data_IF_234784022583
#
_entry.id   IF_234784022583
#
_cell.length_a   1.000
_cell.length_b   1.000
_cell.length_c   1.000
_cell.angle_alpha   90.00
_cell.angle_beta   90.00
_cell.angle_gamma   90.00
#
_symmetry.space_group_name_H-M   'P 1'
#
loop_
_entity.id
_entity.type
_entity.pdbx_description
1 polymer ?
#
# COMPACT_ATOMS: atom_id res chain seq x y z
N UNK A 1 -28.60 -110.20 0.88
CA UNK A 1 -27.18 -110.25 1.43
C UNK A 1 -27.24 -108.99 0.67
N UNK A 2 -27.23 -107.84 1.26
CA UNK A 2 -26.84 -106.47 0.82
C UNK A 2 -26.68 -105.79 2.04
N UNK A 3 -26.32 -105.93 3.44
CA UNK A 3 -26.45 -105.37 4.30
C UNK A 3 -24.77 -104.69 4.91
N UNK A 4 -23.74 -105.58 4.65
CA UNK A 4 -22.88 -105.75 5.18
C UNK A 4 -21.43 -105.01 4.67
N UNK A 5 -21.53 -104.18 3.55
CA UNK A 5 -20.64 -103.84 2.95
C UNK A 5 -20.31 -102.16 3.12
N UNK A 6 -21.40 -101.95 4.60
CA UNK A 6 -21.21 -100.55 4.85
C UNK A 6 -20.14 -100.08 6.18
N UNK A 7 -19.89 -100.93 6.81
CA UNK A 7 -19.15 -100.49 7.40
C UNK A 7 -17.61 -100.29 7.19
N UNK A 8 -17.09 -101.50 6.27
CA UNK A 8 -15.55 -100.89 6.04
C UNK A 8 -15.69 -99.41 5.21
N UNK A 9 -16.51 -99.02 4.70
CA UNK A 9 -16.72 -98.14 3.64
C UNK A 9 -16.57 -97.32 4.51
N UNK A 10 -17.51 -96.77 5.53
CA UNK A 10 -17.41 -95.50 6.31
C UNK A 10 -15.89 -95.96 7.53
N UNK A 11 -15.67 -97.16 7.73
CA UNK A 11 -13.86 -96.85 8.31
C UNK A 11 -12.84 -96.25 7.63
N UNK A 12 -13.37 -96.68 6.00
CA UNK A 12 -12.38 -96.55 5.20
C UNK A 12 -12.18 -94.64 4.80
N UNK A 13 -13.36 -94.39 4.75
CA UNK A 13 -13.41 -93.01 4.41
C UNK A 13 -13.33 -92.05 5.87
N UNK A 14 -13.26 -92.60 7.10
CA UNK A 14 -12.64 -92.37 8.57
C UNK A 14 -11.42 -91.71 8.47
N UNK A 15 -10.37 -92.45 8.09
CA UNK A 15 -9.37 -93.62 7.76
C UNK A 15 -8.76 -92.02 6.89
N UNK A 16 -9.07 -92.00 5.64
CA UNK A 16 -9.01 -91.46 4.60
C UNK A 16 -9.11 -89.50 5.23
N UNK A 17 -10.16 -89.40 5.78
CA UNK A 17 -10.34 -88.48 6.61
C UNK A 17 -9.82 -87.44 7.16
N UNK A 18 -8.58 -88.39 8.31
CA UNK A 18 -7.81 -88.30 9.06
C UNK A 18 -6.67 -88.05 8.72
N UNK A 19 -6.33 -88.56 7.54
CA UNK A 19 -5.16 -88.81 7.23
C UNK A 19 -4.67 -87.22 6.46
N UNK A 20 -5.72 -86.84 5.87
CA UNK A 20 -5.49 -85.48 5.43
C UNK A 20 -5.82 -84.51 6.43
N UNK A 21 -5.55 -84.55 7.80
CA UNK A 21 -5.16 -83.49 8.35
C UNK A 21 -4.00 -82.33 7.89
N UNK A 22 -4.34 -80.78 7.67
CA UNK A 22 -3.30 -80.18 7.03
C UNK A 22 -2.03 -80.11 8.18
N UNK A 23 -1.17 -80.40 7.82
CA UNK A 23 0.15 -80.33 8.81
C UNK A 23 0.42 -78.66 8.84
N UNK A 24 0.15 -78.36 10.38
CA UNK A 24 0.39 -77.10 11.18
C UNK A 24 1.80 -76.91 11.29
N UNK A 25 2.49 -75.95 11.21
CA UNK A 25 3.74 -75.22 12.12
C UNK A 25 3.03 -74.48 12.85
N UNK A 26 4.06 -74.31 13.89
CA UNK A 26 4.45 -73.25 15.10
C UNK A 26 4.81 -72.77 14.46
N UNK A 27 4.59 -71.01 14.41
CA UNK A 27 4.95 -69.84 13.56
C UNK A 27 5.83 -69.38 15.56
N UNK A 28 6.88 -68.84 15.82
CA UNK A 28 7.09 -68.14 16.96
C UNK A 28 7.78 -66.69 16.17
N UNK A 29 7.55 -66.10 16.98
CA UNK A 29 7.95 -64.57 17.25
C UNK A 29 8.07 -63.28 18.51
N UNK A 30 8.63 -62.26 17.96
CA UNK A 30 8.70 -61.32 18.85
C UNK A 30 8.43 -59.94 18.46
N UNK A 31 7.83 -58.91 19.24
CA UNK A 31 7.28 -58.06 18.49
C UNK A 31 7.97 -56.64 19.44
N UNK A 32 9.49 -55.77 18.74
CA UNK A 32 9.64 -54.99 19.22
C UNK A 32 9.85 -53.05 18.80
N UNK A 33 9.60 -52.35 19.41
CA UNK A 33 10.26 -50.93 18.86
C UNK A 33 11.49 -50.45 19.51
N UNK A 34 12.25 -49.74 18.29
CA UNK A 34 13.35 -48.96 18.66
C UNK A 34 13.19 -47.70 18.97
N UNK A 35 13.42 -47.22 20.17
CA UNK A 35 13.56 -45.53 20.90
C UNK A 35 14.63 -44.86 19.98
N UNK A 36 14.46 -43.55 20.18
CA UNK A 36 15.05 -42.79 19.42
C UNK A 36 16.40 -42.36 19.62
N UNK A 37 16.49 -43.16 21.15
CA UNK A 37 17.87 -43.18 22.02
C UNK A 37 18.36 -44.74 21.67
N UNK A 38 17.95 -45.49 20.48
CA UNK A 38 18.26 -46.78 20.35
C UNK A 38 18.31 -47.63 21.34
N UNK A 39 17.07 -47.43 22.21
CA UNK A 39 16.91 -48.44 23.14
C UNK A 39 15.68 -49.44 22.88
N UNK A 40 15.89 -51.00 22.71
CA UNK A 40 15.04 -51.80 22.60
C UNK A 40 13.82 -52.15 23.39
N UNK A 41 12.51 -51.73 23.38
CA UNK A 41 10.97 -52.37 24.06
C UNK A 41 10.77 -53.17 23.57
N UNK A 42 10.36 -54.09 23.61
CA UNK A 42 9.33 -55.48 23.99
C UNK A 42 8.30 -54.73 24.62
N UNK A 43 7.26 -55.40 23.37
CA UNK A 43 5.59 -54.76 23.23
C UNK A 43 4.83 -56.14 23.81
N UNK A 44 4.30 -56.26 25.05
CA UNK A 44 3.22 -57.16 25.50
C UNK A 44 1.69 -57.12 25.05
N UNK A 45 1.27 -58.02 24.75
CA UNK A 45 -0.46 -57.54 24.54
C UNK A 45 -0.80 -57.03 23.42
N UNK A 46 0.20 -57.50 21.95
CA UNK A 46 -0.36 -56.74 20.85
C UNK A 46 -1.13 -57.60 20.35
N UNK A 47 -1.85 -57.62 19.50
CA UNK A 47 -2.67 -58.28 18.73
C UNK A 47 -1.99 -58.38 17.67
N UNK A 48 -2.16 -59.67 17.00
CA UNK A 48 -1.13 -60.39 15.99
C UNK A 48 -2.37 -61.29 14.71
N UNK A 49 -2.27 -60.51 14.02
CA UNK A 49 -3.84 -61.20 12.77
C UNK A 49 -2.78 -61.55 11.91
N UNK A 50 -3.06 -62.66 11.13
CA UNK A 50 -2.52 -63.62 9.96
C UNK A 50 -3.72 -63.96 8.48
N UNK A 51 -2.89 -63.31 7.73
CA UNK A 51 -4.34 -63.24 6.39
C UNK A 51 -3.75 -63.63 5.78
N UNK A 52 -4.56 -64.16 4.37
CA UNK A 52 -4.68 -65.01 2.90
C UNK A 52 -4.26 -63.57 2.45
N UNK A 53 -3.08 -64.03 1.49
CA UNK A 53 -2.99 -62.75 0.68
C UNK A 53 -4.14 -62.56 -0.10
N UNK A 54 -4.92 -63.33 -0.79
CA UNK A 54 -5.33 -63.07 -1.88
C UNK A 54 -6.22 -62.55 -1.50
N UNK A 55 -7.27 -62.20 -0.28
CA UNK A 55 -8.54 -61.56 0.43
C UNK A 55 -7.56 -60.41 0.41
N UNK A 56 -6.45 -60.30 1.18
CA UNK A 56 -6.20 -59.21 1.87
C UNK A 56 -5.48 -58.37 0.24
N UNK A 57 -4.76 -58.27 -0.78
CA UNK A 57 -4.55 -57.80 -1.88
C UNK A 57 -5.35 -56.93 -2.32
N UNK A 58 -6.82 -57.12 -2.74
CA UNK A 58 -7.93 -56.37 -2.91
C UNK A 58 -8.08 -55.41 -2.36
N UNK A 59 -7.93 -55.35 -0.88
CA UNK A 59 -8.36 -54.27 0.49
C UNK A 59 -7.20 -53.54 -0.13
N UNK A 60 -5.92 -53.50 0.38
CA UNK A 60 -5.03 -52.87 0.05
C UNK A 60 -4.55 -52.23 -0.90
N UNK A 61 -5.13 -52.69 -2.36
CA UNK A 61 -5.31 -51.84 -3.58
C UNK A 61 -6.13 -51.07 -3.53
N UNK A 62 -7.17 -51.34 -2.91
CA UNK A 62 -8.59 -49.86 -2.16
C UNK A 62 -7.99 -49.09 -1.62
N UNK A 63 -7.29 -49.28 -0.51
CA UNK A 63 -6.81 -48.65 0.63
C UNK A 63 -5.97 -47.54 0.43
N UNK A 64 -4.91 -48.10 -0.79
CA UNK A 64 -3.49 -47.25 -1.97
C UNK A 64 -4.06 -46.68 -2.74
N UNK A 65 -5.05 -47.10 -3.41
CA UNK A 65 -6.15 -45.78 -3.83
C UNK A 65 -6.55 -44.90 -3.34
N UNK A 66 -7.80 -44.91 -2.49
CA UNK A 66 -7.76 -44.61 -1.50
C UNK A 66 -7.20 -42.91 -0.69
N UNK A 67 -5.74 -43.53 -0.51
CA UNK A 67 -4.98 -42.89 0.06
C UNK A 67 -4.38 -41.87 -1.43
N UNK A 68 -3.81 -42.21 -2.60
CA UNK A 68 -3.50 -41.49 -3.77
C UNK A 68 -4.78 -40.55 -3.88
N UNK A 69 -5.74 -40.66 -4.19
CA UNK A 69 -6.57 -39.92 -4.47
C UNK A 69 -6.56 -38.52 -3.30
N UNK A 70 -6.88 -39.08 -2.16
CA UNK A 70 -6.42 -37.92 -1.12
C UNK A 70 -5.47 -37.37 -0.75
N UNK A 71 -3.83 -37.99 -1.42
CA UNK A 71 -2.77 -37.42 -1.47
C UNK A 71 -2.87 -36.13 -3.04
N UNK A 72 -3.61 -36.69 -3.70
CA UNK A 72 -3.55 -35.69 -4.68
C UNK A 72 -4.51 -34.60 -4.66
N UNK A 73 -5.26 -35.20 -3.79
CA UNK A 73 -6.39 -33.81 -3.49
C UNK A 73 -5.32 -32.75 -2.73
N UNK A 74 -4.79 -33.09 -1.45
CA UNK A 74 -4.15 -32.68 -0.40
C UNK A 74 -2.73 -31.56 -1.10
N UNK A 75 -2.30 -32.60 -2.38
CA UNK A 75 -1.04 -31.90 -3.22
C UNK A 75 -2.16 -30.59 -4.26
N UNK A 76 -3.15 -30.81 -4.76
CA UNK A 76 -3.40 -29.90 -5.43
C UNK A 76 -4.05 -28.62 -4.80
N UNK A 77 -4.53 -28.79 -3.42
CA UNK A 77 -4.85 -27.89 -2.73
C UNK A 77 -3.93 -26.74 -2.36
N UNK A 78 -2.42 -27.48 -2.14
CA UNK A 78 -1.50 -26.71 -1.58
C UNK A 78 -1.35 -26.07 -2.58
N UNK A 79 -0.79 -26.72 -3.82
CA UNK A 79 -0.37 -25.57 -5.15
C UNK A 79 -1.66 -24.48 -5.60
N UNK A 80 -2.93 -24.77 -5.27
CA UNK A 80 -3.73 -23.81 -5.21
C UNK A 80 -4.09 -22.62 -4.13
N UNK A 81 -3.41 -22.90 -2.69
CA UNK A 81 -3.48 -21.97 -2.10
C UNK A 81 -1.84 -20.97 -2.54
N UNK A 82 -0.94 -21.86 -3.23
CA UNK A 82 0.42 -20.96 -3.28
C UNK A 82 0.25 -20.33 -4.51
N UNK A 83 -0.86 -20.70 -5.45
CA UNK A 83 -1.53 -19.51 -6.75
C UNK A 83 -2.21 -18.35 -5.97
N UNK A 84 -2.86 -18.71 -4.93
CA UNK A 84 -3.67 -17.42 -4.81
C UNK A 84 -3.00 -16.54 -4.06
N UNK A 85 -1.98 -17.12 -3.01
CA UNK A 85 -0.82 -16.14 -2.13
C UNK A 85 0.32 -15.32 -3.35
N UNK A 86 0.53 -15.93 -4.59
CA UNK A 86 1.04 -15.69 -5.33
C UNK A 86 0.76 -14.14 -5.83
N UNK A 87 -0.70 -14.73 -6.51
CA UNK A 87 -1.45 -13.71 -7.30
C UNK A 87 -1.77 -12.73 -5.95
N UNK A 88 -2.42 -12.30 -5.10
CA UNK A 88 -2.50 -11.39 -4.03
C UNK A 88 -1.31 -10.62 -3.58
N UNK A 89 0.52 -11.17 -3.24
CA UNK A 89 1.41 -10.82 -3.29
C UNK A 89 1.67 -9.73 -4.40
N UNK A 90 1.28 -10.21 -5.83
CA UNK A 90 1.32 -9.37 -7.05
C UNK A 90 0.40 -8.28 -7.54
N UNK A 91 -0.30 -8.43 -6.61
CA UNK A 91 -1.79 -7.76 -6.27
C UNK A 91 -1.17 -6.09 -5.72
N UNK A 92 -0.33 -6.94 -4.48
CA UNK A 92 -0.19 -5.75 -3.32
C UNK A 92 0.98 -4.65 -3.97
N UNK A 93 2.05 -5.41 -4.83
CA UNK A 93 3.02 -4.88 -5.39
C UNK A 93 2.47 -3.80 -6.36
N UNK A 94 1.59 -4.08 -7.22
CA UNK A 94 1.01 -3.56 -8.23
C UNK A 94 0.12 -2.27 -7.37
N UNK A 95 -0.39 -2.28 -6.00
CA UNK A 95 -0.78 -1.05 -5.05
C UNK A 95 0.32 -0.57 -4.28
N UNK A 96 1.34 -0.94 -4.16
CA UNK A 96 2.59 -0.05 -3.61
C UNK A 96 3.22 0.55 -4.73
N UNK A 97 3.01 0.28 -6.05
CA UNK A 97 3.51 1.01 -6.98
C UNK A 97 2.67 2.08 -7.78
N UNK A 98 1.42 1.86 -6.95
CA UNK A 98 0.23 2.74 -7.49
C UNK A 98 0.40 3.65 -6.61
N UNK A 99 1.03 3.58 -5.36
CA UNK A 99 1.06 4.66 -4.36
C UNK A 99 2.31 5.13 -4.54
N UNK A 100 3.80 4.55 -4.86
CA UNK A 100 4.21 5.41 -5.36
C UNK A 100 3.90 6.50 -6.96
N UNK A 101 3.11 6.06 -7.64
CA UNK A 101 3.15 7.03 -8.78
C UNK A 101 2.15 8.07 -8.11
N UNK A 102 1.02 7.75 -7.37
CA UNK A 102 0.38 8.94 -6.16
C UNK A 102 1.31 10.49 -5.80
N UNK A 103 2.78 9.00 -4.49
CA UNK A 103 3.06 9.81 -4.05
C UNK A 103 3.71 10.89 -5.00
N UNK A 104 4.45 10.54 -5.84
CA UNK A 104 5.04 11.66 -6.97
C UNK A 104 4.17 12.73 -7.44
N UNK A 105 3.41 12.43 -7.99
CA UNK A 105 2.05 13.53 -8.35
C UNK A 105 1.51 14.31 -7.26
N UNK A 106 1.85 14.01 -6.21
CA UNK A 106 1.37 15.05 -4.91
C UNK A 106 2.63 15.80 -4.52
N UNK A 107 3.67 15.54 -4.80
CA UNK A 107 5.32 15.97 -4.27
C UNK A 107 5.02 17.53 -5.56
N UNK A 108 4.58 16.46 -7.17
CA UNK A 108 4.97 17.63 -8.01
C UNK A 108 3.52 19.10 -7.75
N UNK A 109 2.60 18.32 -7.48
CA UNK A 109 1.27 19.70 -6.71
C UNK A 109 1.93 20.36 -5.51
N UNK A 110 2.48 20.01 -4.95
CA UNK A 110 2.91 20.61 -3.68
C UNK A 110 4.19 21.49 -4.54
N UNK A 111 4.90 21.17 -5.13
CA UNK A 111 5.73 21.73 -5.78
C UNK A 111 5.45 23.21 -6.46
N UNK A 112 4.42 22.86 -7.40
CA UNK A 112 3.47 23.80 -8.14
C UNK A 112 3.05 24.87 -6.97
N UNK A 113 2.26 24.56 -6.12
CA UNK A 113 1.52 25.25 -4.87
C UNK A 113 2.85 26.29 -4.32
N UNK A 114 4.35 25.24 -4.06
CA UNK A 114 5.06 26.33 -3.59
C UNK A 114 5.52 27.43 -4.80
N UNK A 115 5.61 26.84 -5.58
CA UNK A 115 5.63 28.25 -6.74
C UNK A 115 5.11 29.37 -6.73
N UNK A 116 3.58 29.18 -6.78
CA UNK A 116 2.33 30.36 -6.64
C UNK A 116 2.28 30.78 -5.20
N UNK A 117 2.64 29.90 -4.19
CA UNK A 117 2.71 31.07 -2.33
C UNK A 117 4.02 31.74 -2.86
N UNK A 118 5.07 31.54 -3.32
CA UNK A 118 6.18 32.42 -3.79
C UNK A 118 5.39 33.33 -4.33
N UNK A 119 5.17 33.31 -6.04
CA UNK A 119 4.24 34.38 -6.81
C UNK A 119 2.79 35.00 -5.91
N UNK A 120 2.42 34.57 -5.13
CA UNK A 120 1.71 35.18 -4.30
C UNK A 120 2.67 36.01 -2.82
N UNK A 121 3.68 35.89 -2.36
CA UNK A 121 4.60 36.45 -2.06
C UNK A 121 5.06 37.37 -2.27
N UNK A 122 5.76 37.32 -3.93
CA UNK A 122 6.10 38.46 -4.76
C UNK A 122 5.14 39.31 -5.39
N UNK A 123 3.57 39.46 -5.33
CA UNK A 123 3.04 40.48 -5.61
C UNK A 123 2.46 40.73 -4.37
N UNK A 124 2.50 40.59 -2.87
CA UNK A 124 2.40 41.04 -1.51
C UNK A 124 3.00 41.97 -1.24
N UNK A 125 4.30 41.40 -1.74
CA UNK A 125 6.00 41.94 -1.05
C UNK A 125 6.11 42.91 -2.19
N UNK A 126 5.86 42.96 -3.29
CA UNK A 126 5.73 43.67 -4.04
C UNK A 126 5.48 45.88 -3.59
N UNK A 127 4.23 44.91 -2.77
CA UNK A 127 3.41 46.21 -2.01
C UNK A 127 4.57 46.35 -0.77
N UNK A 128 5.37 45.39 -0.19
CA UNK A 128 6.20 46.09 0.92
C UNK A 128 7.79 45.42 1.46
N UNK A 129 8.60 44.58 0.38
CA UNK A 129 9.74 44.24 0.25
C UNK A 129 10.40 44.40 -1.13
N UNK A 130 10.94 45.56 -0.45
CA UNK A 130 12.23 46.40 -1.43
C UNK A 130 12.76 46.22 -0.37
N UNK A 131 13.59 45.18 -0.04
CA UNK A 131 14.86 45.22 1.05
C UNK A 131 15.97 45.06 0.37
N UNK A 132 16.97 46.20 0.28
CA UNK A 132 18.23 46.03 1.01
C UNK A 132 19.70 46.64 -0.13
N UNK A 133 19.32 46.23 -1.26
CA UNK A 133 20.02 46.64 -2.54
C UNK A 133 19.76 47.71 -3.63
N UNK A 134 18.26 47.05 -3.75
CA UNK A 134 17.97 48.48 -4.92
C UNK A 134 16.96 49.73 -4.13
N UNK A 135 17.21 49.62 -3.17
CA UNK A 135 16.24 50.40 -2.21
C UNK A 135 15.96 52.29 -2.56
N UNK A 136 17.66 52.44 -3.13
CA UNK A 136 16.94 54.32 -3.49
C UNK A 136 16.09 54.14 -4.72
N UNK A 137 15.46 53.52 -5.99
CA UNK A 137 15.40 53.67 -7.29
C UNK A 137 13.73 53.54 -7.05
N UNK A 138 13.29 51.99 -6.72
CA UNK A 138 11.55 52.14 -6.55
C UNK A 138 11.09 53.03 -5.53
N UNK A 139 11.87 52.93 -3.92
CA UNK A 139 11.16 53.99 -3.05
C UNK A 139 11.65 55.25 -3.49
N UNK A 140 12.53 55.19 -4.18
CA UNK A 140 12.75 57.10 -4.83
C UNK A 140 11.92 57.48 -5.51
N UNK A 141 11.31 56.14 -6.67
CA UNK A 141 10.51 56.12 -7.65
C UNK A 141 8.92 56.42 -6.98
N UNK A 142 8.69 56.30 -5.67
CA UNK A 142 7.16 55.89 -5.47
C UNK A 142 7.23 57.20 -4.44
N UNK A 143 8.34 57.19 -3.66
CA UNK A 143 8.24 58.63 -2.64
C UNK A 143 8.81 59.63 -4.06
N UNK A 144 9.55 59.71 -5.31
CA UNK A 144 8.97 60.89 -6.33
C UNK A 144 8.04 60.98 -7.00
N UNK A 145 7.10 60.08 -7.14
CA UNK A 145 5.43 60.10 -7.32
C UNK A 145 4.89 61.11 -6.19
N UNK A 146 4.80 60.43 -5.14
CA UNK A 146 3.81 60.94 -3.73
C UNK A 146 4.65 62.10 -3.70
N UNK A 147 6.23 62.50 -3.68
CA UNK A 147 6.45 64.05 -3.81
C UNK A 147 6.47 64.81 -4.84
N UNK A 148 6.07 64.35 -6.06
CA UNK A 148 5.83 65.00 -7.76
C UNK A 148 4.62 65.26 -6.96
N UNK A 149 3.24 64.37 -6.75
CA UNK A 149 2.38 64.41 -6.34
C UNK A 149 1.97 65.89 -5.52
N UNK A 150 2.32 65.57 -4.62
CA UNK A 150 2.78 66.82 -3.07
C UNK A 150 2.98 67.69 -3.57
N UNK A 151 4.67 67.75 -4.35
CA UNK A 151 5.04 69.21 -4.54
C UNK A 151 4.27 69.86 -6.07
N UNK A 152 3.35 69.24 -6.76
CA UNK A 152 2.62 69.69 -7.61
C UNK A 152 1.47 70.34 -7.28
N UNK A 153 0.82 69.90 -6.01
CA UNK A 153 -0.19 70.18 -4.79
C UNK A 153 -0.21 71.13 -4.82
N UNK A 154 1.56 71.43 -3.66
CA UNK A 154 2.02 72.37 -3.32
C UNK A 154 2.26 74.23 -4.23
N UNK A 155 2.24 73.26 -5.34
CA UNK A 155 2.83 74.33 -6.36
C UNK A 155 1.22 74.47 -7.37
N UNK A 156 0.10 74.13 -6.96
CA UNK A 156 -0.95 74.50 -7.51
C UNK A 156 -2.13 75.58 -6.00
N UNK A 157 -1.33 75.15 -5.13
CA UNK A 157 -1.58 75.91 -3.83
C UNK A 157 -0.80 77.33 -3.97
N UNK A 158 0.39 77.13 -4.40
CA UNK A 158 1.27 78.63 -4.60
C UNK A 158 0.46 79.21 -5.97
N UNK A 159 -0.07 78.78 -7.40
CA UNK A 159 -0.41 79.38 -7.86
C UNK A 159 -1.84 80.05 -7.62
N UNK A 160 -2.33 79.10 -7.01
CA UNK A 160 -4.00 79.94 -6.53
C UNK A 160 -3.34 81.26 -5.31
N UNK A 161 -2.73 80.48 -4.73
CA UNK A 161 -2.36 82.14 -3.56
C UNK A 161 -1.47 83.29 -4.75
N UNK A 162 -1.15 83.34 -5.81
CA UNK A 162 -0.59 84.52 -6.86
C UNK A 162 -1.97 85.02 -6.96
N UNK A 163 -2.54 84.03 -8.02
CA UNK A 163 -4.14 84.24 -8.64
C UNK A 163 -4.69 85.45 -7.82
N UNK A 164 -4.40 84.94 -6.64
CA UNK A 164 -5.54 85.74 -5.52
C UNK A 164 -4.92 87.17 -4.73
N UNK A 165 -3.44 86.72 -4.83
CA UNK A 165 -2.65 87.99 -4.98
C UNK A 165 -2.79 89.10 -5.75
N UNK A 166 -2.85 88.36 -7.06
CA UNK A 166 -3.28 89.87 -8.56
C UNK A 166 -4.46 90.07 -8.12
N UNK A 167 -5.49 88.97 -8.01
CA UNK A 167 -6.70 89.70 -7.77
C UNK A 167 -7.19 90.18 -6.64
N UNK A 168 -6.19 90.66 -5.69
CA UNK A 168 -6.24 91.83 -4.75
C UNK A 168 -5.85 93.03 -5.05
N UNK A 169 -4.38 92.87 -5.03
CA UNK A 169 -3.66 93.56 -5.56
C UNK A 169 -3.56 94.61 -6.81
N UNK A 170 -3.60 94.68 -7.65
CA UNK A 170 -3.69 95.42 -9.12
C UNK A 170 -5.20 95.60 -8.88
N UNK A 171 -5.96 94.89 -8.54
CA UNK A 171 -7.52 95.76 -8.62
C UNK A 171 -7.33 97.43 -7.79
N UNK A 172 -6.20 97.25 -6.54
CA UNK A 172 -6.47 98.06 -5.36
C UNK A 172 -5.25 99.19 -5.94
N UNK A 173 -3.71 99.04 -6.77
CA UNK A 173 -2.88 99.90 -7.84
C UNK A 173 -3.86 100.65 -8.42
N UNK A 174 -5.04 99.93 -9.41
CA UNK A 174 -5.73 100.47 -10.25
C UNK A 174 -6.54 101.61 -9.70
N UNK A 175 -7.43 100.89 -8.36
CA UNK A 175 -8.15 102.22 -7.94
C UNK A 175 -7.94 103.51 -7.73
N UNK A 176 -6.37 102.89 -6.68
CA UNK A 176 -5.53 104.32 -6.52
C UNK A 176 -5.13 105.29 -7.87
N UNK A 177 -4.44 104.78 -8.89
CA UNK A 177 -4.27 105.54 -9.94
C UNK A 177 -5.55 106.19 -10.32
N UNK A 178 -6.86 104.96 -10.50
CA UNK A 178 -8.14 105.89 -10.96
C UNK A 178 -8.16 107.09 -10.30
N UNK A 179 -8.04 107.23 -8.52
CA UNK A 179 -8.42 108.38 -7.63
C UNK A 179 -7.39 109.69 -7.94
N UNK A 180 -5.78 109.85 -8.00
CA UNK A 180 -4.63 110.14 -8.97
C UNK A 180 -5.36 110.28 -10.17
N UNK A 181 -5.80 110.10 -11.23
CA UNK A 181 -6.49 110.78 -12.32
C UNK A 181 -7.44 111.40 -11.92
N UNK A 182 -8.63 111.17 -11.32
CA UNK A 182 -9.82 111.92 -11.19
C UNK A 182 -9.36 112.56 -10.68
N UNK A 183 -8.53 113.13 -9.48
CA UNK A 183 -7.98 114.39 -8.92
C UNK A 183 -7.23 115.38 -10.13
N UNK A 184 -6.22 114.95 -10.71
CA UNK A 184 -5.46 115.11 -11.66
C UNK A 184 -6.57 116.29 -12.63
N UNK A 185 -7.57 115.25 -13.34
CA UNK A 185 -8.53 115.53 -14.30
C UNK A 185 -9.14 116.87 -13.44
N UNK A 186 -9.84 117.04 -12.14
CA UNK A 186 -10.48 118.00 -11.52
C UNK A 186 -9.79 118.93 -11.53
N UNK A 187 -8.16 119.15 -11.42
CA UNK A 187 -7.55 120.21 -11.62
C UNK A 187 -7.41 120.27 -12.97
N UNK A 188 -7.17 119.98 -13.66
CA UNK A 188 -6.96 120.25 -15.33
C UNK A 188 -8.64 120.76 -15.77
N UNK A 189 -9.79 120.41 -15.26
CA UNK A 189 -10.98 121.33 -15.39
C UNK A 189 -10.95 122.47 -14.76
N UNK A 190 -10.64 122.67 -13.28
CA UNK A 190 -10.70 124.10 -12.52
C UNK A 190 -10.02 124.56 -13.04
N UNK A 191 -8.72 124.76 -13.69
CA UNK A 191 -7.60 125.48 -14.19
C UNK A 191 -8.65 125.96 -15.71
N UNK A 192 -9.48 125.26 -16.44
CA UNK A 192 -10.13 125.27 -17.89
C UNK A 192 -10.84 126.66 -17.70
N UNK A 193 -11.40 125.77 -16.40
CA UNK A 193 -12.77 126.52 -15.98
C UNK A 193 -12.61 127.98 -15.72
N UNK A 194 -10.88 128.07 -15.04
CA UNK A 194 -10.71 129.72 -14.73
C UNK A 194 -10.52 130.49 -15.94
N UNK A 195 -10.46 129.88 -17.69
CA UNK A 195 -10.26 130.06 -18.06
C UNK A 195 -11.68 131.06 -19.43
N UNK A 196 -11.43 131.87 -19.62
CA UNK A 196 -12.60 132.41 -20.33
C UNK A 196 -11.64 133.98 -21.00
N UNK A 197 -12.63 134.14 -22.26
CA UNK A 197 -11.83 133.67 -23.77
C UNK A 197 -11.04 134.21 -24.23
N UNK A 198 -9.66 134.01 -24.00
CA UNK A 198 -8.63 133.94 -24.77
C UNK A 198 -7.47 133.16 -25.72
N UNK A 199 -7.06 133.45 -26.56
CA UNK A 199 -6.56 132.43 -27.43
C UNK A 199 -4.92 131.77 -27.59
N UNK A 200 -5.36 131.39 -25.84
CA UNK A 200 -4.04 130.64 -25.40
C UNK A 200 -4.92 128.79 -25.50
N UNK A 201 -4.01 127.91 -25.78
CA UNK A 201 -3.95 126.67 -26.22
C UNK A 201 -4.65 125.99 -24.51
N UNK A 202 -5.53 125.06 -24.06
CA UNK A 202 -5.14 124.76 -22.59
C UNK A 202 -4.05 124.32 -22.32
N UNK A 203 -3.35 123.97 -21.13
CA UNK A 203 -2.02 123.42 -20.60
C UNK A 203 -2.56 121.83 -20.98
N UNK A 204 -1.58 121.30 -21.62
CA UNK A 204 -1.69 119.61 -21.77
C UNK A 204 -1.06 119.12 -20.13
N UNK A 205 -2.14 118.38 -20.02
CA UNK A 205 -1.45 117.46 -18.54
C UNK A 205 -0.77 116.07 -19.30
N UNK A 206 0.17 115.98 -19.85
CA UNK A 206 0.75 114.58 -20.11
C UNK A 206 0.57 113.61 -19.31
N UNK A 207 0.67 113.96 -17.99
CA UNK A 207 0.18 113.20 -16.92
C UNK A 207 -0.88 111.82 -16.70
N UNK A 208 -2.37 112.23 -17.02
CA UNK A 208 -3.66 112.17 -17.80
C UNK A 208 -3.39 110.62 -18.30
N UNK A 209 -2.70 110.72 -20.02
CA UNK A 209 -2.27 110.05 -20.65
C UNK A 209 -1.02 108.61 -20.60
N UNK A 210 -0.65 109.50 -19.51
CA UNK A 210 0.88 108.43 -19.08
C UNK A 210 -0.25 107.77 -17.38
N UNK A 211 -0.58 108.00 -16.96
CA UNK A 211 -2.12 107.38 -16.10
C UNK A 211 -2.48 106.26 -16.56
N UNK A 212 -3.74 106.87 -17.86
CA UNK A 212 -4.38 105.72 -18.69
C UNK A 212 -3.67 105.01 -19.68
N UNK A 213 -1.97 105.00 -20.09
CA UNK A 213 -1.29 104.05 -20.30
C UNK A 213 -1.39 102.88 -19.37
N UNK A 214 -0.53 103.59 -18.14
CA UNK A 214 0.05 102.72 -16.93
C UNK A 214 -1.48 101.48 -16.47
N UNK A 215 -2.41 102.27 -16.47
CA UNK A 215 -3.34 101.37 -16.17
C UNK A 215 -4.12 100.49 -17.00
N UNK A 216 -3.85 100.84 -18.39
CA UNK A 216 -3.93 100.06 -19.74
C UNK A 216 -2.85 98.79 -19.24
N UNK A 217 -1.78 99.34 -19.24
CA UNK A 217 -0.66 98.48 -18.93
C UNK A 217 -0.90 97.03 -18.01
N UNK A 218 -1.20 97.45 -16.62
CA UNK A 218 -1.11 96.96 -15.59
C UNK A 218 -2.59 96.15 -15.58
N UNK A 219 -3.91 96.36 -16.44
CA UNK A 219 -4.84 95.60 -16.74
C UNK A 219 -4.17 95.19 -17.80
N UNK A 220 -3.54 94.78 -18.60
CA UNK A 220 -3.29 93.62 -19.41
C UNK A 220 -1.83 92.73 -19.06
N UNK A 221 -1.29 93.15 -18.31
CA UNK A 221 0.09 92.35 -17.56
C UNK A 221 -0.78 91.48 -16.76
N UNK A 222 -1.60 91.52 -15.66
CA UNK A 222 -2.45 91.22 -15.11
C UNK A 222 -3.23 90.13 -15.59
N UNK A 223 -3.86 90.32 -17.10
CA UNK A 223 -4.44 89.77 -17.62
C UNK A 223 -3.93 88.23 -18.12
N UNK A 224 -2.92 88.98 -18.63
CA UNK A 224 -2.01 87.55 -19.55
C UNK A 224 -1.49 86.53 -18.32
N UNK A 225 -0.91 87.91 -16.94
CA UNK A 225 -0.64 87.12 -15.93
C UNK A 225 -1.63 85.61 -15.45
N UNK A 226 -2.46 85.98 -14.80
CA UNK A 226 -4.11 85.41 -14.62
C UNK A 226 -4.00 84.09 -15.79
N UNK A 227 -4.00 84.50 -17.22
CA UNK A 227 -4.83 83.64 -17.57
C UNK A 227 -3.56 82.52 -17.83
N UNK A 228 -2.37 82.77 -17.89
CA UNK A 228 -0.92 81.67 -17.89
C UNK A 228 -0.86 81.12 -16.62
N UNK A 229 -1.58 81.56 -15.31
CA UNK A 229 -1.07 80.81 -14.43
C UNK A 229 -2.95 79.75 -14.57
N UNK A 230 -3.85 80.50 -14.79
CA UNK A 230 -4.77 79.39 -15.14
C UNK A 230 -4.33 78.38 -16.02
N UNK A 231 -3.60 78.20 -16.84
CA UNK A 231 -3.53 77.49 -18.00
C UNK A 231 -2.67 76.43 -17.47
N UNK A 232 -1.54 76.94 -16.66
CA UNK A 232 -0.48 75.83 -15.37
C UNK A 232 -1.33 75.38 -14.08
N UNK A 233 -2.55 75.71 -13.33
CA UNK A 233 -3.43 75.32 -12.96
C UNK A 233 -3.61 74.12 -13.52
N UNK A 234 -4.46 74.40 -14.73
CA UNK A 234 -5.45 73.36 -15.70
C UNK A 234 -4.45 71.87 -15.83
N UNK A 235 -3.05 72.25 -16.35
CA UNK A 235 -2.21 71.22 -16.80
C UNK A 235 -1.79 70.55 -15.59
N UNK A 236 -1.72 70.75 -14.61
CA UNK A 236 -0.86 70.57 -13.59
C UNK A 236 -2.15 69.75 -12.89
N UNK A 237 -3.25 70.13 -13.22
CA UNK A 237 -4.73 69.08 -12.51
C UNK A 237 -5.28 67.88 -13.44
N UNK A 238 -4.65 68.60 -15.02
CA UNK A 238 -4.83 67.55 -15.66
C UNK A 238 -3.78 65.90 -15.44
N UNK A 239 -2.96 66.54 -14.96
CA UNK A 239 -1.50 65.50 -15.13
C UNK A 239 -1.55 64.92 -13.34
N UNK A 240 -2.28 65.46 -12.46
CA UNK A 240 -2.27 64.46 -11.44
C UNK A 240 -4.07 63.40 -11.42
N UNK A 241 -4.76 63.82 -11.81
CA UNK A 241 -5.67 63.02 -12.75
C UNK A 241 -5.04 62.13 -13.68
N UNK A 242 -4.20 61.99 -14.43
CA UNK A 242 -3.58 60.92 -14.98
C UNK A 242 -2.87 60.04 -14.07
N UNK A 243 -2.09 61.01 -12.99
CA UNK A 243 -1.23 60.06 -12.07
C UNK A 243 -2.56 59.40 -11.54
N UNK A 244 -3.34 59.89 -11.08
CA UNK A 244 -4.48 59.19 -10.11
C UNK A 244 -5.14 57.89 -10.94
N UNK A 245 -5.39 57.71 -12.21
CA UNK A 245 -6.52 56.95 -13.16
C UNK A 245 -4.72 55.54 -13.18
N UNK A 246 -3.45 56.24 -13.10
CA UNK A 246 -2.80 55.14 -13.83
C UNK A 246 -2.35 54.74 -12.15
N UNK A 247 -2.76 55.02 -11.12
CA UNK A 247 -2.76 54.69 -9.73
C UNK A 247 -3.78 53.32 -9.41
N UNK A 248 -4.68 53.65 -9.62
CA UNK A 248 -6.02 52.94 -9.42
C UNK A 248 -5.95 51.72 -10.47
N UNK A 249 -5.99 51.93 -12.06
CA UNK A 249 -5.29 50.63 -12.84
C UNK A 249 -4.46 49.65 -12.03
N UNK A 250 -3.37 50.51 -11.77
CA UNK A 250 -2.28 49.45 -11.11
C UNK A 250 -2.54 49.15 -9.93
N UNK A 251 -3.33 49.08 -8.93
CA UNK A 251 -3.79 48.63 -8.05
C UNK A 251 -4.84 48.16 -8.44
N UNK A 252 -5.73 48.16 -9.17
CA UNK A 252 -6.62 47.04 -9.41
C UNK A 252 -6.11 45.61 -10.49
N UNK A 253 -5.41 46.22 -11.24
CA UNK A 253 -4.58 45.06 -11.67
C UNK A 253 -3.37 44.01 -11.07
N UNK A 254 -2.99 45.08 -9.81
CA UNK A 254 -2.32 43.65 -8.90
C UNK A 254 -3.60 42.67 -7.99
N UNK A 255 -4.80 43.08 -7.42
CA UNK A 255 -5.84 42.56 -7.22
C UNK A 255 -6.32 41.61 -8.14
N UNK A 256 -6.48 41.82 -9.39
CA UNK A 256 -6.93 40.64 -10.14
C UNK A 256 -5.47 40.09 -10.14
N UNK A 257 -4.66 40.36 -10.51
CA UNK A 257 -3.45 38.68 -10.62
C UNK A 257 -3.36 38.05 -9.13
N UNK A 258 -3.01 38.84 -7.94
CA UNK A 258 -4.02 38.03 -6.44
C UNK A 258 -4.84 37.30 -6.72
N UNK A 259 -6.33 37.57 -6.83
CA UNK A 259 -6.98 36.67 -6.94
C UNK A 259 -6.73 35.16 -8.38
N UNK A 260 -6.18 35.55 -9.28
CA UNK A 260 -5.89 34.84 -10.01
C UNK A 260 -4.94 34.15 -10.11
N UNK A 261 -3.41 34.34 -9.38
CA UNK A 261 -3.36 33.49 -8.35
C UNK A 261 -4.02 32.43 -7.33
N UNK A 262 -5.17 33.34 -6.22
CA UNK A 262 -5.96 32.60 -5.00
C UNK A 262 -6.55 31.67 -6.20
N UNK A 263 -7.44 31.58 -7.09
CA UNK A 263 -7.86 30.60 -7.26
C UNK A 263 -6.78 29.65 -8.13
N UNK A 264 -6.15 29.54 -8.60
CA UNK A 264 -4.85 28.55 -8.68
C UNK A 264 -4.38 27.45 -7.57
N UNK A 265 -4.05 28.32 -6.82
CA UNK A 265 -3.84 27.57 -5.44
C UNK A 265 -4.99 26.94 -4.43
N UNK A 266 -5.85 27.28 -4.97
CA UNK A 266 -7.58 26.85 -3.89
C UNK A 266 -7.66 25.45 -5.04
N UNK A 267 -7.30 25.93 -6.25
CA UNK A 267 -7.47 24.56 -7.42
C UNK A 267 -6.90 23.11 -6.93
N UNK A 268 -5.00 23.90 -7.07
CA UNK A 268 -4.36 23.10 -6.24
C UNK A 268 -4.46 21.84 -4.99
N UNK A 269 -4.85 22.83 -4.11
CA UNK A 269 -5.16 22.28 -2.77
C UNK A 269 -6.46 20.98 -3.27
N UNK A 270 -7.46 21.65 -3.97
CA UNK A 270 -8.30 20.49 -4.34
C UNK A 270 -7.65 19.54 -5.07
N UNK A 271 -6.77 19.55 -5.96
CA UNK A 271 -6.39 18.24 -6.43
C UNK A 271 -5.17 17.23 -5.74
N UNK A 272 -4.60 18.03 -4.84
CA UNK A 272 -3.60 17.46 -3.62
C UNK A 272 -4.51 16.52 -2.83
N UNK A 273 -5.80 17.16 -2.52
CA UNK A 273 -6.98 16.62 -0.74
C UNK A 273 -7.31 14.89 -1.89
N UNK A 274 -7.62 15.43 -3.45
CA UNK A 274 -7.69 14.57 -4.28
C UNK A 274 -7.12 13.23 -4.07
N UNK A 275 -5.66 13.64 -4.28
CA UNK A 275 -4.62 12.48 -4.48
C UNK A 275 -4.36 11.92 -3.44
N UNK A 276 -4.21 12.79 -2.25
CA UNK A 276 -4.32 11.63 -1.04
C UNK A 276 -4.98 11.23 -0.36
N UNK A 277 -6.30 11.16 -1.08
CA UNK A 277 -7.39 10.59 -0.37
C UNK A 277 -6.98 9.26 -1.35
N UNK A 278 -6.92 9.27 -2.61
CA UNK A 278 -6.30 7.92 -3.32
C UNK A 278 -5.62 7.36 -2.57
N UNK A 279 -4.31 7.93 -2.12
CA UNK A 279 -3.24 7.58 -1.46
C UNK A 279 -4.10 6.45 -0.21
N UNK A 280 -5.07 7.24 0.70
CA UNK A 280 -5.18 6.33 1.71
C UNK A 280 -6.12 5.03 0.83
N UNK A 281 -6.91 5.21 -0.13
CA UNK A 281 -7.41 4.09 -0.70
C UNK A 281 -6.89 3.14 -0.90
N UNK A 282 -5.20 3.40 -1.66
CA UNK A 282 -4.61 2.67 -2.23
C UNK A 282 -4.38 1.55 -0.92
N UNK A 283 -3.80 2.11 -0.30
CA UNK A 283 -3.23 1.41 1.56
C UNK A 283 -4.35 0.76 1.80
N UNK A 284 -5.70 0.89 2.08
CA UNK A 284 -6.70 0.38 2.47
C UNK A 284 -6.81 -0.98 2.14
N UNK A 285 -6.62 -0.93 0.49
CA UNK A 285 -6.64 -2.10 -0.06
C UNK A 285 -5.66 -2.91 -0.29
N UNK A 286 -4.26 -2.56 -0.45
CA UNK A 286 -2.83 -3.07 0.38
C UNK A 286 -2.96 -3.52 1.44
N UNK A 287 -3.78 -3.04 2.72
CA UNK A 287 -3.33 -4.00 3.95
C UNK A 287 -4.26 -4.69 3.65
N UNK A 288 -5.40 -4.87 3.04
CA UNK A 288 -6.84 -5.72 3.03
C UNK A 288 -5.82 -7.02 2.17
N UNK A 289 -5.62 -6.47 1.28
CA UNK A 289 -4.68 -7.89 0.30
C UNK A 289 -3.54 -9.04 1.13
N UNK A 290 -2.90 -7.61 2.36
CA UNK A 290 -1.65 -8.33 3.19
C UNK A 290 -2.31 -9.47 4.23
N UNK A 291 -3.88 -8.73 4.51
CA UNK A 291 -4.56 -9.94 5.45
C UNK A 291 -5.06 -10.96 5.20
N UNK A 292 -5.28 -10.70 3.70
CA UNK A 292 -5.90 -12.31 3.21
C UNK A 292 -4.60 -13.04 3.05
N UNK A 293 -3.79 -12.66 2.25
CA UNK A 293 -2.61 -13.18 2.02
C UNK A 293 -2.00 -14.62 3.12
N UNK A 294 -2.19 -13.59 4.59
CA UNK A 294 -1.88 -14.09 5.85
C UNK A 294 -2.72 -15.15 6.05
N UNK A 295 -4.33 -15.11 6.11
CA UNK A 295 -5.00 -15.94 5.74
C UNK A 295 -4.82 -17.66 4.84
N UNK A 296 -4.13 -17.23 3.54
CA UNK A 296 -4.55 -18.30 3.24
C UNK A 296 -3.01 -19.01 3.45
N UNK A 297 -2.01 -18.14 4.00
CA UNK A 297 -0.71 -19.09 4.45
C UNK A 297 -0.58 -19.59 5.57
N UNK A 298 -1.80 -19.22 6.48
CA UNK A 298 -2.04 -19.93 7.75
C UNK A 298 -2.67 -21.57 7.35
N UNK A 299 -3.81 -21.63 6.40
CA UNK A 299 -4.02 -22.36 5.78
C UNK A 299 -3.08 -23.35 5.10
N UNK A 300 -1.98 -23.05 4.22
CA UNK A 300 -1.38 -23.83 3.89
C UNK A 300 -0.60 -24.46 4.61
N UNK A 301 -0.20 -23.92 5.89
CA UNK A 301 0.45 -24.26 6.82
C UNK A 301 -0.31 -25.71 7.52
N UNK A 302 -1.57 -25.41 7.49
CA UNK A 302 -2.38 -26.52 8.09
C UNK A 302 -2.69 -27.46 6.63
N UNK A 303 -2.66 -27.48 5.35
CA UNK A 303 -2.11 -28.13 4.70
C UNK A 303 -1.03 -29.24 4.48
N UNK A 304 -0.22 -28.44 4.78
CA UNK A 304 1.52 -29.11 4.91
C UNK A 304 1.65 -29.41 5.93
N UNK A 305 0.99 -29.09 7.29
CA UNK A 305 1.04 -30.08 8.35
C UNK A 305 0.26 -31.44 8.52
N UNK A 306 -0.64 -31.52 7.88
CA UNK A 306 -1.47 -32.62 7.30
C UNK A 306 -0.92 -33.24 6.39
N UNK A 307 -0.43 -32.97 5.03
CA UNK A 307 0.36 -33.65 4.65
C UNK A 307 2.08 -34.46 4.82
N UNK A 308 2.22 -33.50 6.28
CA UNK A 308 3.37 -34.49 6.93
C UNK A 308 3.12 -35.05 7.95
N UNK A 309 1.63 -35.21 8.42
CA UNK A 309 1.32 -36.80 8.84
C UNK A 309 0.39 -37.18 8.38
N UNK A 310 0.23 -37.08 7.14
CA UNK A 310 -0.34 -37.95 6.05
C UNK A 310 -0.13 -39.57 6.40
N UNK A 311 1.30 -39.87 6.59
CA UNK A 311 1.70 -41.09 6.97
C UNK A 311 0.79 -41.98 7.88
N UNK A 312 0.65 -41.27 9.07
CA UNK A 312 -0.55 -41.77 10.11
C UNK A 312 -1.64 -41.66 9.37
N UNK A 313 -2.43 -41.06 8.96
CA UNK A 313 -3.27 -40.64 8.38
C UNK A 313 -3.69 -42.89 7.36
N UNK A 314 -2.77 -42.64 6.71
CA UNK A 314 -2.50 -43.68 5.94
C UNK A 314 -2.70 -45.01 6.32
N UNK A 315 -1.53 -45.12 7.55
CA UNK A 315 -1.75 -46.36 8.19
C UNK A 315 -3.35 -46.57 8.73
N UNK A 316 -3.74 -45.37 9.51
CA UNK A 316 -5.23 -45.51 9.51
C UNK A 316 -6.50 -46.13 8.84
N UNK A 317 -6.25 -45.50 7.17
CA UNK A 317 -7.05 -46.20 6.38
C UNK A 317 -6.78 -47.35 6.02
N UNK A 318 -5.43 -48.34 6.03
CA UNK A 318 -5.21 -49.38 5.45
C UNK A 318 -5.80 -50.42 6.60
N UNK A 319 -5.22 -49.85 8.40
CA UNK A 319 -5.74 -50.86 9.01
C UNK A 319 -7.10 -51.02 9.49
N UNK A 320 -7.91 -49.96 9.13
CA UNK A 320 -9.45 -49.76 9.13
C UNK A 320 -10.45 -50.87 8.28
N UNK A 321 -9.49 -50.89 7.41
CA UNK A 321 -10.08 -51.47 6.30
C UNK A 321 -9.64 -53.16 5.83
N UNK A 322 -8.61 -53.43 6.96
CA UNK A 322 -8.47 -54.87 7.32
C UNK A 322 -9.73 -55.83 7.40
N UNK A 323 -9.69 -57.02 6.91
CA UNK A 323 -11.03 -58.05 7.15
C UNK A 323 -10.63 -58.51 8.61
N UNK A 324 -11.50 -59.29 9.10
CA UNK A 324 -11.16 -60.31 9.97
C UNK A 324 -10.19 -60.94 9.99
N UNK A 325 -9.06 -61.36 10.97
CA UNK A 325 -7.78 -62.19 10.57
C UNK A 325 -8.41 -63.68 10.26
N UNK A 326 -7.81 -64.64 9.32
CA UNK A 326 -7.63 -66.00 9.44
C UNK A 326 -7.26 -66.56 10.54
N UNK A 327 -6.43 -66.13 11.12
CA UNK A 327 -5.93 -66.73 12.76
C UNK A 327 -5.02 -65.57 13.18
N UNK A 328 -5.35 -65.40 14.64
CA UNK A 328 -5.36 -64.37 15.65
C UNK A 328 -4.28 -64.77 16.53
N UNK A 329 -2.76 -63.96 17.19
CA UNK A 329 -2.65 -64.43 18.47
C UNK A 329 -2.45 -62.90 19.62
N UNK A 330 -1.90 -62.87 20.83
CA UNK A 330 -1.74 -62.38 21.26
C UNK A 330 -0.53 -62.09 21.70
N UNK A 331 0.62 -61.08 21.90
CA UNK A 331 1.91 -61.18 22.54
C UNK A 331 1.45 -61.22 23.77
N UNK A 332 2.41 -62.03 24.69
CA UNK A 332 2.66 -62.03 26.24
C UNK A 332 3.33 -60.72 26.81
N UNK A 333 3.44 -61.02 28.22
CA UNK A 333 4.29 -59.54 28.77
C UNK A 333 5.73 -59.17 28.11
N UNK A 334 6.19 -60.65 27.58
CA UNK A 334 7.57 -60.66 27.34
C UNK A 334 8.20 -59.77 25.34
N UNK A 335 6.94 -60.14 24.88
CA UNK A 335 6.09 -59.42 23.47
C UNK A 335 6.40 -60.72 22.72
N UNK A 336 6.30 -61.79 23.25
CA UNK A 336 6.54 -63.07 22.09
C UNK A 336 5.47 -63.43 22.10
N UNK A 337 4.92 -64.47 21.10
CA UNK A 337 3.96 -64.83 20.44
C UNK A 337 4.13 -66.09 19.43
N UNK A 338 3.55 -67.28 19.75
CA UNK A 338 3.25 -68.31 19.14
C UNK A 338 1.52 -68.37 17.93
N UNK A 339 1.77 -69.33 17.04
CA UNK A 339 0.06 -69.70 16.36
C UNK A 339 0.70 -70.96 15.68
N UNK A 340 -0.31 -71.83 15.72
CA UNK A 340 -0.07 -72.70 14.56
C UNK A 340 -0.84 -72.16 13.34
N UNK A 341 0.61 -72.05 12.08
CA UNK A 341 -0.31 -72.05 10.58
C UNK A 341 -0.24 -73.25 9.78
N UNK A 342 -1.03 -73.51 8.73
CA UNK A 342 -0.91 -74.61 8.10
C UNK A 342 0.22 -74.44 6.88
N UNK A 343 1.01 -75.39 6.83
CA UNK A 343 2.45 -75.56 6.04
C UNK A 343 2.59 -75.15 4.69
N UNK A 344 1.67 -75.01 4.12
CA UNK A 344 1.82 -75.32 2.74
C UNK A 344 0.58 -73.19 2.45
N UNK A 345 0.93 -72.07 3.35
CA UNK A 345 0.31 -71.42 3.20
C UNK A 345 1.22 -69.76 2.98
N UNK A 346 0.48 -68.94 2.28
CA UNK A 346 1.07 -67.84 1.83
C UNK A 346 0.42 -67.06 2.90
N UNK A 347 1.07 -66.14 4.00
CA UNK A 347 0.38 -65.47 5.04
C UNK A 347 1.11 -63.92 4.81
N UNK A 348 0.09 -62.66 4.93
CA UNK A 348 0.10 -61.64 5.22
C UNK A 348 -0.22 -61.53 6.90
N UNK A 349 0.79 -60.95 8.06
CA UNK A 349 1.34 -60.72 9.03
C UNK A 349 1.03 -59.10 9.23
N UNK A 350 0.33 -59.32 10.24
CA UNK A 350 0.02 -57.38 10.94
C UNK A 350 -0.41 -57.29 12.36
N UNK A 351 0.59 -56.11 12.87
CA UNK A 351 0.16 -56.06 13.89
C UNK A 351 -0.04 -54.42 14.29
N UNK A 352 -0.66 -54.02 15.19
CA UNK A 352 -0.65 -53.17 16.04
C UNK A 352 -0.94 -52.49 17.37
N UNK A 353 0.29 -51.66 17.68
CA UNK A 353 0.25 -51.17 18.98
C UNK A 353 0.21 -50.04 19.57
N UNK A 354 -0.03 -49.82 20.09
CA UNK A 354 -0.61 -48.37 21.04
C UNK A 354 0.25 -48.09 22.38
N UNK A 355 0.99 -47.07 22.30
CA UNK A 355 1.82 -46.53 23.64
C UNK A 355 1.59 -45.43 24.70
N UNK A 356 1.03 -45.12 25.62
CA UNK A 356 0.57 -44.23 25.93
C UNK A 356 2.29 -43.24 26.72
N UNK A 357 2.74 -42.24 26.18
CA UNK A 357 4.09 -41.99 26.92
C UNK A 357 4.19 -41.21 27.84
N UNK A 358 3.44 -40.19 27.48
CA UNK A 358 2.74 -39.12 28.69
C UNK A 358 1.63 -39.18 28.92
N UNK A 359 0.49 -38.39 29.27
CA UNK A 359 -0.69 -38.21 29.87
C UNK A 359 -1.65 -37.65 28.05
N UNK A 360 -0.54 -37.24 27.36
CA UNK A 360 -0.94 -36.38 26.30
C UNK A 360 -0.48 -36.69 24.88
N UNK A 361 0.71 -37.75 25.39
CA UNK A 361 1.21 -38.21 24.17
C UNK A 361 0.94 -39.78 23.88
N UNK A 362 0.76 -39.82 22.92
CA UNK A 362 0.31 -41.39 22.03
C UNK A 362 0.96 -41.57 21.10
N UNK A 363 1.61 -42.84 20.79
CA UNK A 363 2.59 -43.44 19.78
C UNK A 363 1.75 -44.49 19.05
N UNK A 364 1.07 -44.58 18.02
CA UNK A 364 0.87 -45.61 17.34
C UNK A 364 1.52 -46.41 16.42
N UNK A 365 1.93 -47.94 16.62
CA UNK A 365 2.76 -48.88 15.93
C UNK A 365 2.02 -49.82 14.85
N UNK A 366 2.30 -49.48 13.81
CA UNK A 366 1.98 -50.39 12.91
C UNK A 366 3.04 -51.57 11.88
N UNK A 367 2.65 -52.86 11.80
CA UNK A 367 3.49 -53.63 11.25
C UNK A 367 2.72 -54.12 10.44
N UNK A 368 3.17 -54.84 8.90
CA UNK A 368 2.56 -55.33 8.41
C UNK A 368 4.16 -56.13 7.31
N UNK A 369 3.74 -57.32 7.18
CA UNK A 369 4.87 -58.12 6.33
C UNK A 369 4.14 -59.58 5.56
N UNK A 370 4.92 -59.75 4.51
CA UNK A 370 4.49 -61.34 4.12
C UNK A 370 5.29 -62.57 4.63
N UNK A 371 4.94 -63.30 4.84
CA UNK A 371 5.31 -64.41 5.21
C UNK A 371 5.26 -65.65 4.36
N UNK A 372 6.50 -66.23 3.26
CA UNK A 372 6.19 -66.65 2.02
C UNK A 372 6.06 -68.34 2.43
N UNK A 373 5.39 -68.70 1.33
CA UNK A 373 5.47 -70.22 2.12
C UNK A 373 6.19 -71.05 1.70
N UNK A 374 6.73 -72.17 2.71
CA UNK A 374 7.90 -72.73 2.91
C UNK A 374 7.54 -73.91 2.10
N UNK A 375 9.01 -73.85 1.14
CA UNK A 375 9.01 -75.01 0.36
C UNK A 375 9.82 -75.68 0.63
N UNK A 376 9.50 -77.19 0.48
CA UNK A 376 10.56 -78.52 0.98
C UNK A 376 12.01 -78.57 1.03
N UNK A 377 12.28 -77.95 -0.39
CA UNK A 377 14.27 -77.29 -0.42
C UNK A 377 14.08 -76.36 0.02
N UNK A 378 13.80 -75.32 0.92
CA UNK A 378 14.00 -73.89 1.49
C UNK A 378 14.69 -74.68 2.85
N UNK A 379 14.19 -76.30 3.50
CA UNK A 379 14.62 -76.17 4.40
C UNK A 379 16.09 -77.05 3.84
N UNK A 380 16.27 -77.57 3.03
CA UNK A 380 17.79 -77.51 2.77
C UNK A 380 18.46 -76.69 2.53
N UNK A 381 18.26 -75.69 1.12
CA UNK A 381 18.97 -74.26 1.33
C UNK A 381 19.57 -73.08 2.33
N UNK A 382 18.74 -73.43 3.25
CA UNK A 382 19.19 -72.75 4.95
C UNK A 382 19.07 -73.88 5.71
N UNK A 383 19.74 -74.96 5.44
CA UNK A 383 20.40 -75.71 6.13
C UNK A 383 22.29 -75.24 6.34
N UNK A 384 22.45 -75.09 7.86
CA UNK A 384 23.29 -73.83 7.56
C UNK A 384 23.59 -72.62 7.91
N UNK A 385 23.08 -72.61 8.96
CA UNK A 385 23.45 -71.26 10.37
C UNK A 385 22.85 -72.38 11.60
N UNK A 386 23.23 -73.30 11.73
CA UNK A 386 23.00 -73.96 13.34
C UNK A 386 24.19 -72.93 14.12
N UNK A 387 23.53 -72.22 14.95
CA UNK A 387 23.91 -72.42 16.11
C UNK A 387 24.56 -73.29 16.86
N UNK A 388 25.66 -73.04 17.49
CA UNK A 388 25.98 -74.13 18.31
C UNK A 388 25.70 -75.49 19.06
N UNK A 389 24.30 -74.83 19.13
CA UNK A 389 23.89 -75.83 20.26
C UNK A 389 22.55 -76.98 19.61
N UNK A 390 22.07 -76.82 18.40
CA UNK A 390 21.97 -78.33 18.06
C UNK A 390 20.24 -78.06 18.24
N UNK A 391 19.88 -77.39 18.03
CA UNK A 391 17.87 -77.65 17.88
C UNK A 391 17.84 -76.33 16.90
N UNK A 392 16.84 -76.89 15.66
CA UNK A 392 16.36 -75.81 14.85
C UNK A 392 15.58 -74.87 15.51
N UNK A 393 15.77 -74.00 15.32
CA UNK A 393 15.05 -72.74 15.95
C UNK A 393 13.77 -72.51 15.28
N UNK A 394 13.16 -72.25 15.70
CA UNK A 394 11.13 -72.40 15.02
C UNK A 394 11.64 -70.88 14.27
N UNK A 395 10.31 -70.90 13.32
CA UNK A 395 10.60 -69.58 12.23
C UNK A 395 10.52 -68.51 12.88
N UNK A 396 11.51 -67.57 13.52
CA UNK A 396 11.48 -66.79 13.95
C UNK A 396 11.19 -65.39 13.50
N UNK A 397 9.81 -64.81 13.40
CA UNK A 397 9.82 -63.46 12.77
C UNK A 397 10.34 -62.12 13.89
N UNK A 398 11.03 -61.66 13.36
CA UNK A 398 11.47 -60.37 14.03
C UNK A 398 10.84 -59.09 13.43
N UNK A 399 9.89 -58.45 14.20
CA UNK A 399 8.87 -57.42 13.91
C UNK A 399 10.07 -56.26 14.38
N UNK A 400 10.91 -55.21 13.99
CA UNK A 400 11.01 -53.83 14.43
C UNK A 400 10.52 -52.88 13.57
N UNK A 401 11.05 -51.44 14.50
CA UNK A 401 10.42 -50.42 13.76
C UNK A 401 11.19 -50.29 12.51
N UNK A 402 12.24 -50.62 12.32
CA UNK A 402 12.64 -50.38 10.73
C UNK A 402 11.89 -51.13 9.61
N UNK A 403 11.40 -51.85 10.11
CA UNK A 403 10.13 -52.73 9.20
C UNK A 403 8.39 -51.92 8.96
N UNK A 404 8.52 -50.54 10.15
CA UNK A 404 7.63 -50.10 9.93
C UNK A 404 6.78 -49.74 7.98
N UNK A 405 5.58 -49.94 8.25
CA UNK A 405 5.51 -48.79 6.28
C UNK A 405 6.32 -47.89 6.10
N UNK A 406 7.37 -47.57 5.97
CA UNK A 406 8.42 -46.65 5.58
C UNK A 406 8.23 -47.01 3.63
N UNK A 407 7.41 -46.86 3.27
CA UNK A 407 6.61 -46.24 2.16
C UNK A 407 7.95 -47.66 1.15
N UNK A 408 8.27 -48.64 1.03
CA UNK A 408 8.86 -49.46 0.66
C UNK A 408 8.53 -51.22 0.50
N UNK A 409 7.62 -51.29 0.25
CA UNK A 409 7.39 -52.39 -0.19
C UNK A 409 7.41 -52.45 -1.70
N UNK A 410 9.24 -52.11 -1.99
CA UNK A 410 9.31 -51.71 -3.57
C UNK A 410 10.35 -53.22 -4.19
N UNK A 411 10.59 -54.30 -3.38
CA UNK A 411 10.78 -54.95 -4.07
C UNK A 411 10.36 -56.23 -4.95
N UNK A 412 8.96 -56.60 -4.82
CA UNK A 412 7.92 -57.38 -5.41
C UNK A 412 7.01 -56.92 -6.55
N UNK A 413 6.40 -55.68 -6.30
CA UNK A 413 5.72 -54.91 -7.04
C UNK A 413 5.86 -53.78 -7.32
N UNK A 414 6.56 -53.36 -8.65
CA UNK A 414 6.95 -52.02 -9.44
C UNK A 414 6.23 -51.16 -8.75
N UNK A 415 6.77 -49.47 -8.46
CA UNK A 415 7.44 -48.75 -8.99
C UNK A 415 7.50 -47.25 -7.73
N UNK A 416 8.89 -46.70 -8.31
CA UNK A 416 9.40 -45.88 -7.65
C UNK A 416 8.94 -45.27 -6.13
N UNK A 417 9.37 -44.94 -5.05
CA UNK A 417 8.53 -44.09 -4.13
C UNK A 417 8.91 -42.68 -4.94
N UNK A 418 7.58 -41.82 -5.15
CA UNK A 418 7.46 -40.56 -5.40
C UNK A 418 7.99 -39.65 -4.50
N UNK A 419 9.32 -39.54 -5.07
CA UNK A 419 10.22 -38.35 -4.02
C UNK A 419 8.80 -37.16 -4.27
N UNK A 420 8.56 -36.14 -2.99
CA UNK A 420 8.39 -35.09 -2.85
C UNK A 420 9.02 -34.17 -4.18
#
# INVERSE_FOLDING_TARGET
>A
MAQSFRLPFALFLCLVANACQPKHRPIEGTIWIVLKNADNSKLGLVDVGFYDPQVLTPVIEEANKKAREELAGLQKNISAQEAIISDLEDQRKKEEDAIAGLADELGNIRSRLGSVASELANLTNGETAESDEERPLDQEIRNSKVAEIRNSKVALENIRREIDHWNQEVPAQIADLRSQLAHVKKLDFEERSKMRPYTQAPPKFPEIGELEREIKRLSQERKEKIDSLTERQRMSVDMLASLEERSEASQKAGLQAQAKSGKKAASLEKEASVVEKKIEEARARALARSGEAASAEKHLETLRSRLKSFNQEYENIVFSALPAPAFQSKTDAEGEFRILLPYRGDFCVTARATRRVTSDLQENYSWFFRVPPRDEDQDKLFGLVYTPWGKPEPDRLLLSNDNQIRSGFSDSLVSHPLKP
#
